data_IF_288953341810
#
_entry.id   IF_288953341810
#
_cell.length_a   1.000
_cell.length_b   1.000
_cell.length_c   1.000
_cell.angle_alpha   90.00
_cell.angle_beta   90.00
_cell.angle_gamma   90.00
#
_symmetry.space_group_name_H-M   'P 1'
#
loop_
_entity.id
_entity.type
_entity.pdbx_description
1 polymer ?
#
# COMPACT_ATOMS: atom_id res chain seq x y z
N UNK A 1 5.76 24.21 -15.47
CA UNK A 1 6.08 23.08 -14.67
C UNK A 1 4.29 22.61 -14.91
N UNK A 2 3.80 21.57 -15.09
CA UNK A 2 2.22 21.21 -15.44
C UNK A 2 2.19 20.56 -13.72
N UNK A 3 1.52 20.85 -13.00
CA UNK A 3 0.55 20.23 -11.69
C UNK A 3 0.49 19.35 -12.51
N UNK A 4 1.13 17.95 -11.59
CA UNK A 4 0.35 16.20 -11.92
C UNK A 4 -0.04 16.21 -10.88
N UNK A 5 -1.57 15.99 -11.64
CA UNK A 5 -2.69 15.79 -10.81
C UNK A 5 -3.29 14.24 -10.92
N UNK A 6 -3.69 13.53 -10.12
CA UNK A 6 -4.08 11.89 -10.28
C UNK A 6 -5.73 12.31 -11.07
N UNK A 7 -5.62 10.97 -11.67
CA UNK A 7 -6.91 10.94 -12.67
C UNK A 7 -8.58 10.77 -12.10
N UNK A 8 -7.85 10.44 -10.31
CA UNK A 8 -9.08 10.52 -9.51
C UNK A 8 -8.67 12.46 -9.23
N UNK A 9 -10.60 12.34 -8.71
CA UNK A 9 -10.76 13.50 -8.15
C UNK A 9 -11.20 13.57 -6.07
N UNK A 10 -11.08 12.42 -5.86
CA UNK A 10 -11.43 11.90 -4.66
C UNK A 10 -10.72 10.42 -4.31
N UNK A 11 -10.13 9.87 -3.12
CA UNK A 11 -9.43 8.84 -3.17
C UNK A 11 -9.97 8.87 -1.38
N UNK A 12 -10.16 7.73 -0.73
CA UNK A 12 -10.77 6.78 -0.03
C UNK A 12 -9.69 6.01 0.50
N UNK A 13 -8.74 5.59 1.66
CA UNK A 13 -7.89 4.98 1.95
C UNK A 13 -8.80 4.35 3.23
N UNK A 14 -8.78 2.91 3.00
CA UNK A 14 -9.28 2.07 4.72
C UNK A 14 -8.32 0.97 4.70
N UNK A 15 -7.43 1.81 5.60
CA UNK A 15 -6.04 1.07 6.27
C UNK A 15 -7.08 -0.15 7.25
N UNK A 16 -6.14 -1.22 6.94
CA UNK A 16 -6.79 -2.74 7.61
C UNK A 16 -4.92 -3.72 8.07
N UNK A 17 -5.27 -3.77 9.00
CA UNK A 17 -4.65 -5.02 10.09
C UNK A 17 -5.61 -6.18 11.10
N UNK A 18 -6.06 -7.06 10.25
CA UNK A 18 -6.47 -8.21 11.09
C UNK A 18 -6.15 -8.74 11.95
N UNK A 19 -6.69 -9.11 12.95
CA UNK A 19 -6.38 -10.41 13.95
C UNK A 19 -6.01 -11.83 12.95
N UNK A 20 -5.35 -12.55 13.06
CA UNK A 20 -5.09 -13.84 12.26
C UNK A 20 -6.15 -14.49 12.47
N UNK A 21 -7.28 -15.00 13.78
CA UNK A 21 -7.63 -16.20 14.10
C UNK A 21 -8.98 -15.77 13.84
N UNK A 22 -9.02 -14.35 13.80
CA UNK A 22 -10.98 -13.50 13.16
C UNK A 22 -10.65 -13.45 11.89
N UNK A 23 -9.39 -13.52 10.81
CA UNK A 23 -9.49 -12.61 9.48
C UNK A 23 -10.84 -13.28 8.74
N UNK A 24 -11.18 -14.12 8.48
CA UNK A 24 -12.37 -14.13 8.01
C UNK A 24 -13.45 -13.05 8.00
N UNK A 25 -13.70 -13.49 9.46
CA UNK A 25 -14.95 -12.45 9.82
C UNK A 25 -14.81 -10.99 9.79
N UNK A 26 -13.58 -10.40 10.38
CA UNK A 26 -13.19 -8.90 10.04
C UNK A 26 -13.07 -8.80 8.19
N UNK A 27 -12.98 -9.44 7.09
CA UNK A 27 -12.52 -9.38 6.30
C UNK A 27 -13.78 -9.33 5.51
N UNK A 28 -14.85 -9.99 6.15
CA UNK A 28 -16.39 -9.85 5.53
C UNK A 28 -17.05 -8.81 6.44
N UNK A 29 -17.16 -8.74 7.38
CA UNK A 29 -18.05 -7.15 8.07
C UNK A 29 -16.59 -5.71 7.23
N UNK A 30 -15.64 -5.51 6.76
CA UNK A 30 -15.22 -5.17 5.82
C UNK A 30 -16.06 -4.30 4.95
N UNK A 31 -17.17 -5.26 4.31
CA UNK A 31 -18.36 -5.05 2.94
C UNK A 31 -19.04 -4.11 4.03
N UNK A 32 -18.95 -3.74 4.94
CA UNK A 32 -20.33 -2.99 5.86
C UNK A 32 -19.53 -1.87 6.26
N UNK A 33 -18.13 -1.65 6.93
CA UNK A 33 -17.59 -0.50 6.15
C UNK A 33 -17.33 -0.01 5.19
N UNK A 34 -17.43 -0.44 4.47
CA UNK A 34 -16.69 0.07 3.36
C UNK A 34 -19.00 0.74 2.84
N UNK A 35 -19.84 0.37 2.58
CA UNK A 35 -21.04 0.74 2.63
C UNK A 35 -21.34 1.88 3.78
N UNK A 36 -20.51 1.91 4.95
CA UNK A 36 -20.85 3.19 5.44
C UNK A 36 -19.53 3.97 5.06
N UNK A 37 -18.83 3.81 4.58
CA UNK A 37 -17.65 5.10 4.07
C UNK A 37 -18.45 5.86 3.01
N UNK A 38 -18.70 4.74 1.82
CA UNK A 38 -19.11 5.22 0.51
C UNK A 38 -20.51 5.94 0.41
N UNK A 39 -21.67 5.44 1.71
CA UNK A 39 -22.41 6.45 2.23
C UNK A 39 -22.41 7.69 2.55
N UNK A 40 -21.35 7.86 3.51
CA UNK A 40 -20.65 8.79 4.35
C UNK A 40 -20.07 10.05 3.00
N UNK A 41 -19.41 9.71 2.40
CA UNK A 41 -18.79 10.77 1.79
C UNK A 41 -19.11 10.68 0.05
N UNK A 42 -19.77 9.59 -0.45
CA UNK A 42 -20.42 9.57 -1.16
C UNK A 42 -19.69 9.91 -2.53
N UNK A 43 -18.87 8.71 -2.71
CA UNK A 43 -17.83 8.24 -3.50
C UNK A 43 -17.34 6.91 -3.88
N UNK A 44 -16.86 6.27 -4.97
CA UNK A 44 -16.71 5.04 -5.41
C UNK A 44 -15.43 5.07 -5.57
N UNK A 45 -14.50 5.63 -5.00
CA UNK A 45 -13.17 6.18 -5.02
C UNK A 45 -13.03 5.26 -3.89
N UNK A 46 -13.05 4.32 -3.67
CA UNK A 46 -12.45 3.59 -2.42
C UNK A 46 -11.05 2.48 -2.51
N UNK A 47 -10.11 2.36 -1.65
CA UNK A 47 -9.20 1.49 -2.10
C UNK A 47 -8.86 1.11 -0.16
N UNK A 48 -9.14 -0.55 -0.13
CA UNK A 48 -8.94 -1.29 1.36
C UNK A 48 -7.54 -1.87 0.87
N UNK A 49 -6.50 -1.54 1.70
CA UNK A 49 -5.29 -1.74 2.20
C UNK A 49 -4.44 -2.26 3.34
N UNK A 50 -3.44 -3.34 3.17
CA UNK A 50 -2.83 -3.59 4.85
C UNK A 50 -2.90 -5.25 4.73
N UNK A 51 -2.49 -5.54 6.31
CA UNK A 51 -2.53 -6.67 6.56
C UNK A 51 -3.49 -7.30 6.91
N UNK A 52 -4.17 -8.07 5.78
CA UNK A 52 -5.42 -8.87 5.79
C UNK A 52 -5.15 -10.32 6.47
N UNK A 53 -4.17 -10.98 6.88
CA UNK A 53 -4.10 -12.13 7.04
C UNK A 53 -4.91 -13.02 6.31
N UNK A 54 -4.61 -13.19 4.78
CA UNK A 54 -5.88 -13.67 3.73
C UNK A 54 -5.75 -14.90 3.09
N UNK A 55 -4.52 -15.54 3.91
CA UNK A 55 -3.82 -17.15 3.15
C UNK A 55 -3.64 -17.53 4.53
N UNK A 56 -2.94 -18.72 3.83
CA UNK A 56 -2.31 -19.91 4.51
C UNK A 56 -3.49 -20.17 5.61
N UNK A 57 -2.81 -20.45 7.03
CA UNK A 57 -3.50 -20.83 7.81
C UNK A 57 -5.17 -20.14 8.65
N UNK A 58 -5.10 -18.96 7.84
CA UNK A 58 -5.98 -17.62 8.77
C UNK A 58 -7.49 -17.91 7.78
N UNK A 59 -7.36 -17.94 6.23
CA UNK A 59 -8.27 -18.20 5.93
C UNK A 59 -8.16 -19.09 4.46
N UNK A 60 -8.74 -20.43 4.60
CA UNK A 60 -8.88 -21.25 3.53
C UNK A 60 -9.27 -20.57 2.16
N UNK A 61 -9.04 -21.30 1.20
CA UNK A 61 -9.03 -20.78 -0.48
C UNK A 61 -11.12 -21.17 -0.56
N UNK A 62 -11.36 -22.06 0.35
CA UNK A 62 -13.07 -22.10 0.38
C UNK A 62 -13.65 -20.87 0.88
N UNK A 63 -13.45 -21.12 2.49
CA UNK A 63 -13.77 -19.46 3.42
C UNK A 63 -13.77 -18.22 2.77
N UNK A 64 -12.17 -17.83 1.81
CA UNK A 64 -12.24 -16.63 0.98
C UNK A 64 -13.12 -16.70 -0.18
N UNK A 65 -13.81 -17.08 -0.78
CA UNK A 65 -15.08 -17.50 -1.47
C UNK A 65 -16.08 -16.83 -0.94
N UNK A 66 -16.19 -17.06 0.44
CA UNK A 66 -17.92 -16.57 1.12
C UNK A 66 -17.39 -15.06 1.31
N UNK A 67 -16.87 -14.50 2.04
CA UNK A 67 -16.16 -13.20 1.96
C UNK A 67 -16.68 -12.48 1.20
N UNK A 68 -17.60 -11.03 1.77
CA UNK A 68 -18.27 -10.16 0.52
C UNK A 68 -17.78 -9.37 -0.32
N UNK A 69 -16.28 -9.05 0.30
CA UNK A 69 -15.83 -8.44 -0.33
C UNK A 69 -15.00 -8.66 -1.71
N UNK A 70 -14.66 -10.29 -1.34
CA UNK A 70 -13.89 -11.26 -2.20
C UNK A 70 -15.20 -11.60 -3.00
N UNK A 71 -16.54 -12.04 -3.06
CA UNK A 71 -17.43 -12.76 -3.72
C UNK A 71 -18.23 -11.53 -4.47
N UNK A 72 -17.98 -10.06 -4.23
CA UNK A 72 -19.06 -9.25 -5.49
C UNK A 72 -17.87 -8.87 -6.25
N UNK A 73 -18.04 -8.69 -7.70
CA UNK A 73 -17.25 -8.14 -8.20
C UNK A 73 -16.63 -7.17 -8.66
N UNK A 74 -17.35 -6.06 -8.49
CA UNK A 74 -16.55 -4.70 -7.86
C UNK A 74 -15.41 -4.49 -7.07
N UNK A 75 -15.00 -5.50 -6.26
CA UNK A 75 -14.15 -5.37 -5.68
C UNK A 75 -12.81 -6.04 -6.28
N UNK A 76 -11.59 -5.24 -6.82
CA UNK A 76 -11.15 -5.73 -7.77
C UNK A 76 -9.71 -5.73 -6.69
N UNK A 77 -9.28 -7.21 -6.84
CA UNK A 77 -8.06 -7.71 -5.65
C UNK A 77 -7.01 -7.45 -6.09
N UNK A 78 -6.11 -6.34 -6.37
CA UNK A 78 -4.39 -6.03 -7.30
C UNK A 78 -3.66 -7.00 -6.49
N UNK A 79 -3.41 -7.28 -5.51
CA UNK A 79 -2.82 -8.62 -5.13
C UNK A 79 -2.85 -9.78 -5.36
N UNK A 80 -2.99 -10.75 -5.38
CA UNK A 80 -3.06 -12.16 -5.80
C UNK A 80 -3.23 -12.99 -4.74
N UNK A 81 -3.64 -13.88 -5.10
CA UNK A 81 -3.41 -15.23 -3.73
C UNK A 81 -2.31 -16.28 -4.10
N UNK A 82 -1.54 -15.81 -4.97
CA UNK A 82 -0.41 -16.58 -5.28
C UNK A 82 1.13 -15.54 -5.16
N UNK A 83 0.67 -14.50 -4.46
CA UNK A 83 1.75 -13.43 -4.72
C UNK A 83 2.28 -13.47 -3.34
N UNK A 84 3.40 -13.68 -2.82
CA UNK A 84 4.13 -13.72 -1.50
C UNK A 84 4.44 -12.22 -1.24
N UNK A 85 3.57 -11.70 0.04
CA UNK A 85 4.10 -10.70 0.78
C UNK A 85 4.81 -11.31 2.13
N UNK A 86 5.23 -12.21 2.05
CA UNK A 86 6.02 -12.30 3.93
C UNK A 86 7.88 -12.23 3.08
N UNK A 87 8.61 -11.79 4.20
CA UNK A 87 9.82 -11.86 4.32
C UNK A 87 11.29 -13.20 4.38
N UNK A 88 9.75 -14.15 5.20
CA UNK A 88 10.50 -15.36 5.82
C UNK A 88 10.33 -16.04 4.62
N UNK A 89 11.48 -16.90 4.51
CA UNK A 89 11.88 -17.98 3.07
C UNK A 89 11.01 -19.31 3.50
N UNK A 90 10.46 -19.50 5.24
CA UNK A 90 9.75 -20.67 5.58
C UNK A 90 8.22 -20.87 5.00
N UNK A 91 8.09 -19.88 4.22
CA UNK A 91 6.42 -19.69 3.84
C UNK A 91 6.29 -18.87 2.48
N UNK A 92 4.93 -18.81 2.17
CA UNK A 92 4.48 -18.21 0.38
C UNK A 92 3.17 -17.81 0.80
N UNK A 93 3.00 -16.70 1.60
CA UNK A 93 1.51 -16.25 2.23
C UNK A 93 1.32 -14.46 1.53
N UNK A 94 -0.09 -14.68 0.75
CA UNK A 94 -0.71 -13.40 0.63
C UNK A 94 -1.40 -12.64 1.48
N UNK A 95 -0.93 -12.73 2.73
CA UNK A 95 -1.35 -12.00 3.42
C UNK A 95 -2.08 -10.08 3.60
N UNK A 96 -0.91 -9.60 3.12
CA UNK A 96 -1.43 -8.21 2.39
C UNK A 96 -1.65 -7.68 1.26
N UNK A 97 -2.55 -6.95 1.21
CA UNK A 97 -3.71 -7.18 0.12
C UNK A 97 -4.21 -5.41 -0.37
N UNK A 98 -4.15 -5.35 -1.42
CA UNK A 98 -4.66 -4.22 -2.25
C UNK A 98 -5.91 -4.30 -2.64
N UNK A 99 -7.15 -3.69 -2.41
CA UNK A 99 -8.19 -4.17 -2.78
C UNK A 99 -9.21 -2.56 -3.46
N UNK A 100 -9.20 -2.31 -4.58
CA UNK A 100 -10.23 -1.32 -5.23
C UNK A 100 -11.78 -1.58 -5.20
N UNK A 101 -12.61 -0.56 -5.26
CA UNK A 101 -13.69 -0.59 -5.82
C UNK A 101 -14.18 0.12 -7.02
N UNK A 102 -14.86 -0.58 -8.02
CA UNK A 102 -15.63 -0.15 -8.95
C UNK A 102 -14.49 0.52 -10.58
N UNK A 103 -15.08 0.54 -11.38
CA UNK A 103 -14.09 0.29 -12.23
C UNK A 103 -13.57 1.82 -12.80
N UNK A 104 -13.83 2.96 -12.24
CA UNK A 104 -13.31 4.12 -11.99
C UNK A 104 -11.97 3.66 -11.58
N UNK A 105 -11.92 3.65 -10.32
CA UNK A 105 -10.64 3.08 -9.29
C UNK A 105 -9.69 1.85 -10.13
N UNK A 106 -10.48 0.90 -10.48
CA UNK A 106 -9.55 0.18 -11.25
C UNK A 106 -9.09 0.84 -13.04
N UNK A 107 -9.58 1.81 -13.36
CA UNK A 107 -9.24 2.42 -14.50
C UNK A 107 -7.91 3.26 -13.95
N UNK A 108 -7.94 3.69 -13.01
CA UNK A 108 -6.89 5.01 -12.29
C UNK A 108 -5.70 4.20 -12.14
N UNK A 109 -5.70 2.53 -11.48
CA UNK A 109 -4.27 1.60 -11.46
C UNK A 109 -3.76 2.12 -12.81
N UNK A 110 -1.95 2.04 -12.57
CA UNK A 110 -1.36 1.63 -13.93
C UNK A 110 -1.05 0.29 -13.66
N UNK A 111 -1.41 -0.70 -14.77
CA UNK A 111 -1.70 -1.78 -15.17
C UNK A 111 -0.12 -2.62 -14.44
N UNK A 112 0.12 -3.58 -14.13
CA UNK A 112 0.97 -4.45 -13.65
C UNK A 112 1.59 -3.64 -12.52
N UNK A 113 1.49 -2.84 -11.56
CA UNK A 113 2.23 -1.95 -10.62
C UNK A 113 1.91 -2.45 -9.11
N UNK A 114 0.82 -2.81 -9.41
CA UNK A 114 0.01 -3.86 -7.96
C UNK A 114 1.21 -5.17 -7.52
N UNK A 115 2.26 -4.51 -6.22
CA UNK A 115 3.69 -6.05 -6.53
C UNK A 115 4.16 -5.59 -4.78
N UNK A 116 4.43 -6.88 -4.26
CA UNK A 116 5.21 -6.40 -3.33
C UNK A 116 6.50 -5.93 -3.18
N UNK A 117 7.07 -5.26 -2.41
CA UNK A 117 8.01 -4.59 -2.53
C UNK A 117 9.02 -5.66 -1.81
N UNK A 118 10.05 -6.59 -2.27
CA UNK A 118 11.08 -6.93 -1.99
C UNK A 118 12.18 -6.41 -1.59
N UNK A 119 11.95 -6.06 -0.40
CA UNK A 119 13.06 -4.82 0.44
C UNK A 119 14.22 -5.69 0.57
N UNK A 120 14.11 -7.00 1.14
CA UNK A 120 15.23 -8.29 0.92
C UNK A 120 16.14 -7.94 -0.27
N UNK A 121 15.85 -8.42 -1.39
CA UNK A 121 16.13 -8.69 -2.68
C UNK A 121 16.86 -6.79 -2.90
N UNK A 122 16.41 -6.07 -3.12
CA UNK A 122 16.39 -4.76 -3.48
C UNK A 122 17.31 -4.25 -2.61
N UNK A 123 17.34 -4.55 -1.45
CA UNK A 123 18.72 -3.75 -0.60
C UNK A 123 19.92 -4.77 -0.62
N UNK A 124 19.82 -6.48 -1.04
CA UNK A 124 20.73 -7.09 -0.65
C UNK A 124 20.89 -7.65 0.70
N UNK A 125 19.38 -7.62 1.68
CA UNK A 125 19.81 -7.85 3.06
C UNK A 125 19.95 -9.79 2.59
N UNK A 126 20.22 -9.98 3.91
CA UNK A 126 20.02 -11.37 4.28
C UNK A 126 18.32 -11.54 4.92
N UNK A 127 18.61 -13.08 5.04
CA UNK A 127 16.96 -13.26 6.11
C UNK A 127 17.34 -12.52 6.75
N UNK A 128 18.07 -13.24 7.84
CA UNK A 128 18.05 -12.14 9.15
C UNK A 128 18.01 -10.63 9.45
N UNK A 129 18.66 -10.02 8.30
CA UNK A 129 18.66 -8.64 8.58
C UNK A 129 17.57 -8.10 7.57
N UNK A 130 16.58 -8.96 6.86
CA UNK A 130 15.48 -8.32 6.66
C UNK A 130 14.56 -8.75 7.47
N UNK A 131 14.42 -10.18 8.44
CA UNK A 131 13.49 -10.19 9.45
C UNK A 131 13.98 -9.19 10.46
N UNK A 132 14.71 -8.96 11.08
CA UNK A 132 14.98 -7.74 11.85
C UNK A 132 14.09 -6.19 11.56
N UNK A 133 13.71 -5.80 10.52
CA UNK A 133 13.28 -4.56 9.36
C UNK A 133 11.53 -5.35 9.82
N UNK A 134 11.11 -6.23 9.19
CA UNK A 134 9.83 -6.93 9.04
C UNK A 134 9.72 -7.93 8.79
N UNK A 135 9.10 -8.95 8.97
CA UNK A 135 8.44 -10.06 8.63
C UNK A 135 7.38 -10.07 7.31
N UNK A 136 7.30 -8.77 7.04
CA UNK A 136 6.19 -8.52 5.77
C UNK A 136 6.93 -7.41 4.65
N UNK A 137 6.64 -7.89 3.97
CA UNK A 137 7.04 -7.00 2.49
C UNK A 137 5.92 -5.64 2.22
N UNK A 138 6.34 -4.58 2.28
CA UNK A 138 5.15 -3.66 1.88
C UNK A 138 4.58 -4.00 -0.01
N UNK A 139 3.08 -3.74 0.50
CA UNK A 139 2.96 -4.26 -1.05
C UNK A 139 2.46 -2.31 -1.61
N UNK A 140 2.80 -2.28 -3.08
CA UNK A 140 2.68 -1.23 -3.51
C UNK A 140 1.78 -1.16 -4.75
N UNK A 141 1.38 -0.40 -5.38
CA UNK A 141 0.29 0.23 -6.43
C UNK A 141 0.68 1.68 -6.99
N UNK A 142 0.85 1.83 -8.25
CA UNK A 142 0.85 3.35 -9.01
C UNK A 142 -0.67 3.45 -9.22
N UNK A 143 -0.98 5.01 -9.33
CA UNK A 143 -2.18 5.74 -10.12
C UNK A 143 -1.43 6.49 -10.66
N UNK A 144 -2.87 6.42 -12.21
CA UNK A 144 -2.35 7.46 -13.59
C UNK A 144 -2.14 8.71 -12.60
N UNK A 145 -1.61 9.49 -13.68
CA UNK A 145 -1.96 11.10 -13.78
C UNK A 145 -2.40 11.89 -14.81
N UNK A 146 -2.90 12.96 -14.37
CA UNK A 146 -3.46 14.05 -15.92
C UNK A 146 -2.17 14.94 -15.43
N UNK A 147 -1.65 15.02 -16.48
CA UNK A 147 -0.24 16.53 -17.00
C UNK A 147 -1.38 17.49 -17.26
N UNK A 148 -1.75 18.88 -17.20
CA UNK A 148 -2.77 19.62 -17.45
C UNK A 148 -1.52 20.63 -18.13
N UNK A 149 -1.51 20.45 -19.20
CA UNK A 149 -0.78 21.09 -20.04
C UNK A 149 -0.72 20.56 -21.54
N UNK A 150 -1.47 20.56 -22.53
CA UNK A 150 -1.48 20.33 -24.15
C UNK A 150 -2.88 20.35 -25.12
N UNK A 151 -2.82 20.71 -25.68
CA UNK A 151 -4.05 20.43 -26.90
C UNK A 151 -4.17 19.12 -27.30
N UNK A 152 -5.19 18.55 -27.51
CA UNK A 152 -5.58 17.07 -28.40
C UNK A 152 -5.49 17.64 -29.81
N UNK A 153 -4.96 16.67 -30.81
CA UNK A 153 -4.90 15.88 -32.14
C UNK A 153 -3.94 15.03 -32.14
N UNK A 154 -4.94 13.72 -32.68
CA UNK A 154 -4.42 12.70 -33.50
C UNK A 154 -3.31 11.51 -33.20
N UNK A 155 -3.46 10.41 -33.71
CA UNK A 155 -2.60 9.64 -34.26
C UNK A 155 -1.30 9.80 -34.59
N UNK A 156 -0.46 9.41 -33.74
CA UNK A 156 0.46 8.47 -33.74
C UNK A 156 1.98 8.24 -33.19
N UNK A 157 2.40 7.39 -32.37
CA UNK A 157 3.48 6.99 -32.01
C UNK A 157 4.78 7.48 -33.33
N UNK A 158 5.55 7.39 -32.88
CA UNK A 158 6.53 8.09 -31.32
C UNK A 158 7.35 9.09 -30.64
N UNK A 159 6.92 9.59 -29.34
CA UNK A 159 7.71 10.20 -29.18
C UNK A 159 9.21 9.66 -28.51
N UNK A 160 10.04 10.11 -29.07
CA UNK A 160 11.43 10.34 -28.36
C UNK A 160 11.81 10.20 -27.06
N UNK A 161 12.36 9.41 -26.39
CA UNK A 161 12.50 10.20 -24.96
C UNK A 161 13.34 11.03 -24.83
N UNK A 162 12.93 12.05 -24.69
CA UNK A 162 13.74 13.29 -24.23
C UNK A 162 13.76 13.13 -22.64
N UNK A 163 15.27 13.15 -22.04
CA UNK A 163 15.51 13.09 -20.31
C UNK A 163 15.69 14.33 -20.05
N UNK A 164 14.63 14.52 -19.86
CA UNK A 164 14.38 15.49 -18.96
C UNK A 164 13.28 15.56 -17.72
N UNK A 165 13.61 14.70 -16.81
CA UNK A 165 13.20 14.41 -15.31
C UNK A 165 13.50 15.96 -14.99
N UNK A 166 12.36 16.82 -14.99
CA UNK A 166 12.27 18.02 -14.21
C UNK A 166 13.34 17.88 -12.88
N UNK A 167 14.44 18.96 -12.50
CA UNK A 167 15.10 18.74 -11.58
C UNK A 167 14.32 19.16 -10.13
N UNK A 168 13.45 20.13 -10.50
CA UNK A 168 12.41 20.84 -9.27
C UNK A 168 11.67 19.45 -8.45
N UNK A 169 11.27 18.22 -9.76
CA UNK A 169 10.52 17.34 -8.95
C UNK A 169 11.37 16.29 -8.00
N UNK A 170 12.34 16.17 -8.47
CA UNK A 170 13.63 15.03 -7.46
C UNK A 170 13.71 16.28 -6.20
N UNK A 171 13.76 17.79 -6.54
CA UNK A 171 14.28 18.42 -5.08
C UNK A 171 13.25 18.40 -4.13
N UNK A 172 12.01 18.40 -4.63
CA UNK A 172 10.63 18.16 -3.55
C UNK A 172 10.89 16.88 -3.28
N UNK A 173 10.75 15.45 -3.60
CA UNK A 173 10.83 14.04 -3.35
C UNK A 173 12.13 13.98 -2.38
N UNK A 174 13.25 14.55 -2.12
CA UNK A 174 14.83 14.80 -1.54
C UNK A 174 13.99 15.47 -0.30
N UNK A 175 13.52 16.92 -0.34
CA UNK A 175 12.89 17.08 0.87
C UNK A 175 11.66 16.75 1.48
N UNK A 176 10.86 15.58 1.12
CA UNK A 176 10.06 15.16 1.65
C UNK A 176 11.08 14.16 2.30
N UNK A 177 11.81 13.41 1.94
CA UNK A 177 13.06 12.26 2.53
C UNK A 177 13.51 12.62 3.66
N UNK A 178 14.14 13.61 3.08
CA UNK A 178 14.59 15.11 4.83
C UNK A 178 13.69 14.88 5.67
N UNK A 179 12.86 15.46 5.63
CA UNK A 179 11.93 15.57 6.21
C UNK A 179 11.17 14.23 7.13
N UNK A 180 11.01 13.16 6.45
CA UNK A 180 10.40 11.87 7.31
C UNK A 180 11.98 11.50 8.10
N UNK A 181 13.25 11.44 7.59
CA UNK A 181 14.49 11.25 8.35
C UNK A 181 14.53 12.14 9.60
N UNK A 182 14.02 13.41 9.19
CA UNK A 182 14.32 14.32 10.96
C UNK A 182 13.26 13.97 11.62
N UNK A 183 11.99 13.21 11.44
CA UNK A 183 11.16 12.82 12.47
C UNK A 183 11.38 11.93 12.87
N UNK A 184 11.89 10.75 11.91
CA UNK A 184 12.37 9.43 12.71
C UNK A 184 13.30 9.70 13.27
N UNK A 185 14.41 10.08 13.50
CA UNK A 185 15.69 10.75 14.50
C UNK A 185 15.05 11.93 15.49
N UNK A 186 13.73 12.09 15.32
CA UNK A 186 13.04 13.46 16.54
C UNK A 186 12.70 12.11 17.73
N UNK A 187 11.90 11.10 16.64
CA UNK A 187 11.10 9.49 17.28
C UNK A 187 12.31 9.23 18.41
N UNK A 188 13.49 8.77 17.55
CA UNK A 188 14.61 7.85 17.88
C UNK A 188 15.19 8.68 19.46
N UNK A 189 15.63 9.86 19.38
CA UNK A 189 15.85 10.58 20.61
C UNK A 189 14.87 10.94 21.51
N UNK A 190 13.37 10.85 21.45
CA UNK A 190 12.67 10.93 22.09
C UNK A 190 12.49 9.12 22.84
N UNK A 191 12.54 8.28 22.07
CA UNK A 191 12.66 6.50 22.82
C UNK A 191 13.75 6.64 23.94
N UNK A 192 15.09 7.16 23.45
CA UNK A 192 16.21 6.91 23.71
C UNK A 192 16.23 7.82 25.43
N UNK A 193 15.41 8.81 25.46
CA UNK A 193 15.66 9.47 26.33
C UNK A 193 14.79 8.69 27.44
N UNK A 194 13.25 8.61 26.97
CA UNK A 194 12.44 7.10 27.66
C UNK A 194 13.23 6.44 28.55
N UNK A 195 14.31 5.71 27.38
CA UNK A 195 15.03 4.51 28.05
C UNK A 195 16.03 5.23 29.25
N UNK A 196 16.30 6.20 28.88
CA UNK A 196 17.65 6.60 29.81
C UNK A 196 16.74 7.07 31.13
N UNK A 197 15.42 7.15 31.43
CA UNK A 197 14.94 8.04 32.17
C UNK A 197 14.38 6.92 33.08
N UNK A 198 14.00 5.70 32.34
CA UNK A 198 13.60 4.22 32.87
C UNK A 198 15.10 3.85 33.76
N UNK A 199 16.23 4.04 33.01
CA UNK A 199 17.20 3.71 33.81
C UNK A 199 17.89 4.01 34.83
N UNK A 200 17.88 5.48 35.20
CA UNK A 200 17.91 6.24 36.08
C UNK A 200 16.93 6.11 37.51
N UNK A 201 15.95 5.63 36.92
CA UNK A 201 14.68 5.39 38.42
C UNK A 201 15.03 3.98 38.48
N UNK A 202 15.56 3.01 37.82
CA UNK A 202 16.06 1.87 38.29
C UNK A 202 17.56 1.60 38.97
N UNK A 203 17.98 2.75 39.42
CA UNK A 203 19.41 2.91 40.05
C UNK A 203 18.94 3.57 41.58
N UNK A 204 17.72 3.69 42.10
CA UNK A 204 17.72 4.17 43.60
C UNK A 204 17.31 2.85 44.03
#
# INVERSE_FOLDING_TARGET
MGVVQSVLKDLVLIPVHTKPEDSEKELDELYDVFLTVKKKWKTDNVMILGDFNADGAYVSNKKMKGIRIRSDKNFHWLIGDDVDTTASKGNAHSYDRIVVYGDDMLNAVVPNTAQPFNFQKALRLTEEEALRVSDHYPVEVELKTRVSGGQSSGNQYPVQVETNTDVEDLTELKKGNLLLEREKLNLEIQMLKLQITNLEQHKK
#
